data_IF_680520514015
#
_entry.id   IF_680520514015
#
_cell.length_a   1.000
_cell.length_b   1.000
_cell.length_c   1.000
_cell.angle_alpha   90.00
_cell.angle_beta   90.00
_cell.angle_gamma   90.00
#
_symmetry.space_group_name_H-M   'P 1'
#
loop_
_entity.id
_entity.type
_entity.pdbx_description
1 polymer ?
#
# COMPACT_ATOMS: atom_id res chain seq x y z
N UNK A 1 -34.77 -10.27 -19.56
CA UNK A 1 -33.87 -11.01 -18.65
C UNK A 1 -32.92 -10.47 -17.86
N UNK A 2 -33.33 -10.73 -16.50
CA UNK A 2 -32.34 -9.88 -15.75
C UNK A 2 -30.52 -10.64 -15.88
N UNK A 3 -29.65 -10.41 -16.51
CA UNK A 3 -28.38 -10.72 -16.66
C UNK A 3 -27.92 -10.96 -15.47
N UNK A 4 -27.85 -11.91 -14.52
CA UNK A 4 -27.03 -11.85 -13.68
C UNK A 4 -25.43 -11.66 -13.67
N UNK A 5 -25.14 -10.65 -13.19
CA UNK A 5 -23.80 -10.26 -12.82
C UNK A 5 -23.14 -11.48 -11.99
N UNK A 6 -21.96 -12.05 -13.14
CA UNK A 6 -21.46 -12.89 -12.19
C UNK A 6 -19.87 -11.81 -11.57
N UNK A 7 -20.00 -11.96 -10.15
CA UNK A 7 -19.25 -11.75 -9.71
C UNK A 7 -18.06 -12.86 -9.34
N UNK A 8 -16.84 -12.40 -10.14
CA UNK A 8 -15.72 -13.00 -9.42
C UNK A 8 -15.17 -12.84 -8.45
N UNK A 9 -14.96 -13.94 -7.24
CA UNK A 9 -14.23 -13.66 -6.32
C UNK A 9 -12.81 -14.71 -6.23
N UNK A 10 -11.76 -13.82 -5.68
CA UNK A 10 -10.22 -14.57 -5.51
C UNK A 10 -10.00 -14.92 -3.75
N UNK A 11 -9.24 -15.90 -3.70
CA UNK A 11 -9.31 -16.22 -2.33
C UNK A 11 -7.29 -15.71 -2.20
N UNK A 12 -6.80 -15.46 -1.13
CA UNK A 12 -5.63 -15.04 -0.67
C UNK A 12 -5.37 -15.81 0.73
N UNK A 13 -4.19 -16.65 0.29
CA UNK A 13 -4.11 -17.65 2.22
C UNK A 13 -2.67 -17.12 2.16
N UNK A 14 -2.52 -16.71 3.35
CA UNK A 14 -1.04 -17.16 4.18
C UNK A 14 -1.61 -17.86 5.43
N UNK A 15 0.42 -17.97 6.03
CA UNK A 15 0.38 -18.87 7.60
C UNK A 15 0.99 -18.41 7.79
N UNK A 16 1.26 -18.45 9.87
CA UNK A 16 1.69 -18.00 10.45
C UNK A 16 2.18 -18.96 11.60
N UNK A 17 3.18 -18.39 11.92
CA UNK A 17 3.98 -20.12 12.86
C UNK A 17 5.09 -19.13 13.88
N UNK A 18 4.36 -19.63 14.77
CA UNK A 18 5.01 -18.92 16.15
C UNK A 18 6.30 -19.49 16.51
N UNK A 19 7.53 -18.75 16.82
CA UNK A 19 8.74 -18.61 16.92
C UNK A 19 9.12 -19.37 18.33
N UNK A 20 9.19 -17.87 19.17
CA UNK A 20 9.14 -17.87 20.16
C UNK A 20 9.18 -16.66 20.93
N UNK A 21 8.59 -16.03 22.17
CA UNK A 21 8.23 -14.97 22.38
C UNK A 21 7.74 -14.26 21.80
N UNK A 22 8.00 -12.86 21.34
CA UNK A 22 6.76 -12.11 20.67
C UNK A 22 7.48 -12.23 19.23
N UNK A 23 7.84 -13.56 18.41
CA UNK A 23 8.49 -13.54 17.10
C UNK A 23 8.03 -14.49 16.26
N UNK A 24 7.45 -14.39 14.88
CA UNK A 24 6.66 -15.43 13.87
C UNK A 24 7.82 -15.37 12.62
N UNK A 25 6.82 -16.39 11.98
CA UNK A 25 7.61 -16.00 10.62
C UNK A 25 5.54 -16.55 9.73
N UNK A 26 5.56 -15.62 8.63
CA UNK A 26 4.65 -15.34 8.31
C UNK A 26 5.28 -16.12 6.35
N UNK A 27 3.77 -16.94 6.29
CA UNK A 27 4.39 -17.58 4.92
C UNK A 27 3.46 -17.58 3.55
N UNK A 28 3.91 -17.56 2.74
CA UNK A 28 2.64 -17.69 1.38
C UNK A 28 3.04 -18.89 0.43
N UNK A 29 2.60 -19.66 -0.33
CA UNK A 29 3.00 -19.94 -1.11
C UNK A 29 3.97 -19.43 -1.93
N UNK A 30 4.66 -20.26 -2.33
CA UNK A 30 6.17 -19.81 -3.75
C UNK A 30 6.48 -18.13 -3.33
N UNK A 31 6.27 -18.24 -1.81
CA UNK A 31 6.82 -16.90 -1.98
C UNK A 31 7.97 -16.84 -0.47
N UNK A 32 8.81 -15.98 -0.04
CA UNK A 32 9.68 -15.56 0.67
C UNK A 32 9.14 -15.71 1.91
N UNK A 33 10.21 -16.72 3.07
CA UNK A 33 8.82 -15.99 4.26
C UNK A 33 9.29 -14.67 4.78
N UNK A 34 8.60 -14.06 5.53
CA UNK A 34 8.68 -12.82 6.33
C UNK A 34 8.92 -12.92 7.83
N UNK A 35 10.05 -12.78 8.44
CA UNK A 35 9.92 -12.78 9.69
C UNK A 35 9.28 -11.74 10.43
N UNK A 36 8.22 -11.68 11.73
CA UNK A 36 7.62 -11.00 11.79
C UNK A 36 7.48 -10.77 13.86
N UNK A 37 7.35 -9.43 14.44
CA UNK A 37 7.02 -9.28 15.63
C UNK A 37 6.74 -8.06 15.86
N UNK A 38 5.98 -7.82 17.31
CA UNK A 38 5.23 -6.86 17.60
C UNK A 38 6.10 -6.23 17.66
N UNK A 39 6.03 -4.88 17.72
CA UNK A 39 6.52 -3.23 17.54
C UNK A 39 7.24 -3.28 18.88
N UNK A 40 8.46 -2.45 19.26
CA UNK A 40 9.40 -2.34 20.51
C UNK A 40 8.44 -2.00 21.51
N UNK A 41 7.52 -1.08 21.30
CA UNK A 41 6.86 -0.26 22.59
C UNK A 41 5.64 -1.08 23.04
N UNK A 42 5.15 -2.26 21.94
CA UNK A 42 4.77 -3.48 22.67
C UNK A 42 5.72 -4.94 23.02
N UNK A 43 6.85 -4.69 23.34
CA UNK A 43 7.75 -5.46 23.94
C UNK A 43 8.04 -6.88 23.06
N UNK A 44 8.19 -6.24 21.88
CA UNK A 44 8.93 -7.18 20.51
C UNK A 44 10.23 -6.07 20.17
N UNK A 45 10.95 -6.99 19.42
CA UNK A 45 12.10 -6.89 19.02
C UNK A 45 12.34 -5.53 17.65
N UNK A 46 13.24 -5.13 17.81
CA UNK A 46 13.90 -4.22 17.09
C UNK A 46 14.25 -4.65 16.14
N UNK A 47 14.48 -3.83 15.05
CA UNK A 47 15.01 -4.58 13.42
C UNK A 47 14.40 -5.74 12.63
N UNK A 48 12.84 -6.10 13.21
CA UNK A 48 12.02 -6.98 12.62
C UNK A 48 10.62 -6.39 12.44
N UNK A 49 10.12 -6.76 10.84
CA UNK A 49 8.80 -6.26 10.22
C UNK A 49 7.66 -6.45 11.15
N UNK A 50 6.95 -5.22 11.74
CA UNK A 50 5.95 -5.48 12.46
C UNK A 50 4.34 -5.74 11.14
N UNK A 51 3.40 -6.19 12.46
CA UNK A 51 2.00 -6.24 11.51
C UNK A 51 1.33 -4.73 11.25
N UNK A 52 1.89 -4.17 11.98
CA UNK A 52 1.75 -2.61 11.93
C UNK A 52 2.22 -1.91 10.54
N UNK A 53 3.81 -2.27 10.04
CA UNK A 53 4.70 -2.00 9.07
C UNK A 53 3.91 -2.55 7.86
N UNK A 54 3.43 -4.12 7.55
CA UNK A 54 2.98 -4.95 7.03
C UNK A 54 1.22 -4.07 6.61
N UNK A 55 0.51 -3.87 7.49
CA UNK A 55 -0.53 -3.42 7.37
C UNK A 55 -0.08 -1.57 6.76
N UNK A 56 0.50 -0.79 6.73
CA UNK A 56 0.60 0.37 6.50
C UNK A 56 1.83 -0.05 4.89
N UNK A 57 2.08 -0.96 4.60
CA UNK A 57 3.23 -1.47 3.56
C UNK A 57 2.17 -2.11 2.57
N UNK A 58 0.86 -2.93 2.98
CA UNK A 58 -0.03 -3.38 1.83
C UNK A 58 -1.23 -2.05 1.24
N UNK A 59 -1.09 -1.19 1.72
CA UNK A 59 -2.15 0.30 1.24
C UNK A 59 -0.93 0.68 0.48
N UNK A 60 0.41 1.09 0.72
CA UNK A 60 0.74 1.80 0.29
C UNK A 60 1.56 0.92 -1.17
N UNK A 61 2.15 -0.51 -1.19
CA UNK A 61 2.01 -1.11 -1.96
C UNK A 61 0.81 -1.42 -3.26
N UNK A 62 -0.14 -1.78 -2.73
CA UNK A 62 -1.70 -1.86 -3.72
C UNK A 62 -1.75 -0.15 -4.25
N UNK A 63 -1.34 0.65 -3.45
CA UNK A 63 -1.42 2.22 -4.43
C UNK A 63 -0.11 1.99 -5.78
N UNK A 64 0.63 1.63 -5.56
CA UNK A 64 1.30 1.47 -6.02
C UNK A 64 1.31 0.46 -7.93
N UNK A 65 0.94 -0.97 -7.44
CA UNK A 65 0.36 -1.77 -7.98
C UNK A 65 -0.59 -1.23 -8.74
N UNK A 66 -1.52 -0.51 -8.28
CA UNK A 66 -2.64 -0.11 -9.62
C UNK A 66 -2.49 1.68 -10.15
N UNK A 67 -1.68 1.74 -9.50
CA UNK A 67 -1.20 3.21 -10.22
C UNK A 67 -0.05 2.92 -11.72
N UNK A 68 0.63 1.45 -11.47
CA UNK A 68 1.59 1.27 -12.63
C UNK A 68 0.47 0.61 -13.30
N UNK A 69 -0.48 0.04 -12.95
CA UNK A 69 -1.16 -1.03 -13.93
C UNK A 69 -2.01 0.26 -15.64
N UNK A 70 -2.79 1.39 -14.12
CA UNK A 70 -3.64 2.31 -15.14
C UNK A 70 -2.60 2.63 -15.78
N UNK A 71 -1.24 3.20 -15.36
CA UNK A 71 -0.29 3.96 -16.07
C UNK A 71 0.25 3.60 -17.09
N UNK A 72 0.48 2.26 -17.06
CA UNK A 72 1.09 1.30 -18.29
C UNK A 72 -0.39 0.83 -19.56
N UNK A 73 -1.24 0.72 -19.25
CA UNK A 73 -2.64 0.82 -19.72
C UNK A 73 -2.66 2.05 -20.84
N UNK A 74 -2.40 3.15 -20.04
CA UNK A 74 -2.49 4.49 -20.64
C UNK A 74 -1.07 5.25 -21.37
N UNK A 75 -0.29 4.14 -21.58
CA UNK A 75 0.78 4.27 -22.04
C UNK A 75 1.64 5.92 -21.33
N UNK A 76 1.21 5.91 -20.44
CA UNK A 76 2.38 6.35 -19.63
C UNK A 76 3.48 6.09 -19.05
N UNK A 77 4.94 6.83 -19.40
CA UNK A 77 5.96 6.39 -19.36
C UNK A 77 6.48 7.24 -17.77
N UNK A 78 6.72 6.35 -16.87
CA UNK A 78 7.07 6.61 -15.85
C UNK A 78 8.54 6.58 -15.27
N UNK A 79 9.47 7.13 -15.09
CA UNK A 79 10.82 7.36 -15.12
C UNK A 79 11.01 6.52 -13.92
N UNK A 80 10.47 7.11 -12.42
CA UNK A 80 10.66 7.03 -11.13
C UNK A 80 9.24 6.59 -10.18
N UNK A 81 9.20 5.70 -9.31
CA UNK A 81 8.17 6.16 -8.17
C UNK A 81 8.86 5.97 -6.98
N UNK A 82 8.69 6.66 -6.40
CA UNK A 82 9.08 6.20 -4.75
C UNK A 82 7.64 6.75 -3.60
N UNK A 83 7.21 6.09 -2.95
CA UNK A 83 6.22 6.26 -1.73
C UNK A 83 6.14 6.10 -0.21
N UNK A 84 6.47 7.46 0.77
CA UNK A 84 6.43 7.36 1.82
C UNK A 84 5.31 7.20 2.43
N UNK A 85 4.74 6.05 3.14
CA UNK A 85 3.71 5.89 3.73
C UNK A 85 3.73 5.78 5.25
N UNK A 86 2.98 6.71 6.24
CA UNK A 86 2.74 6.95 7.59
C UNK A 86 1.21 6.49 7.77
N UNK A 87 1.41 5.56 8.73
CA UNK A 87 0.36 4.88 9.53
C UNK A 87 0.00 5.98 10.70
N UNK A 88 -1.47 6.25 11.28
CA UNK A 88 -1.67 6.89 12.92
C UNK A 88 -2.39 5.62 13.33
N UNK A 89 -1.19 5.02 14.20
CA UNK A 89 -2.42 4.35 15.27
C UNK A 89 -2.58 5.08 16.40
N UNK A 90 -4.04 5.17 16.71
CA UNK A 90 -4.51 6.25 18.05
C UNK A 90 -5.37 5.03 18.58
N UNK A 91 -5.37 5.70 20.14
CA UNK A 91 -6.02 4.85 21.02
C UNK A 91 -7.15 5.49 21.25
N UNK A 92 -8.28 5.30 21.23
CA UNK A 92 -9.89 5.74 20.89
C UNK A 92 -10.62 4.87 21.15
N UNK A 93 -11.74 4.63 21.81
CA UNK A 93 -12.99 4.37 22.55
C UNK A 93 -12.05 3.25 23.27
N UNK A 94 -11.27 2.57 23.62
CA UNK A 94 -10.96 1.59 24.40
C UNK A 94 -9.75 0.57 23.72
N UNK A 95 -9.68 1.06 22.40
CA UNK A 95 -8.83 0.35 21.81
C UNK A 95 -7.84 1.16 20.63
N UNK A 96 -6.90 0.46 20.47
CA UNK A 96 -6.07 0.62 19.27
C UNK A 96 -6.38 0.40 18.16
N UNK A 97 -6.03 1.51 16.87
CA UNK A 97 -6.86 1.03 15.47
C UNK A 97 -6.07 2.36 14.71
N UNK A 98 -5.66 1.99 13.61
CA UNK A 98 -5.40 3.14 12.10
C UNK A 98 -6.47 4.23 12.08
N UNK A 99 -6.62 5.03 12.69
CA UNK A 99 -7.26 6.56 11.99
C UNK A 99 -7.00 6.68 10.42
N UNK A 100 -5.71 7.10 10.14
CA UNK A 100 -5.41 7.24 9.07
C UNK A 100 -4.07 6.37 8.42
N UNK A 101 -3.95 6.57 6.58
CA UNK A 101 -2.77 6.17 6.42
C UNK A 101 -2.48 7.33 5.38
N UNK A 102 -1.52 8.11 5.52
CA UNK A 102 -0.93 9.02 4.70
C UNK A 102 0.09 8.55 3.81
N UNK A 103 0.02 8.87 2.07
CA UNK A 103 0.66 8.15 1.48
C UNK A 103 1.49 9.78 0.60
N UNK A 104 3.00 9.86 0.47
CA UNK A 104 3.19 11.16 -0.27
C UNK A 104 4.37 10.30 -1.70
N UNK A 105 4.00 9.66 -2.90
CA UNK A 105 4.17 9.45 -4.04
C UNK A 105 5.04 10.82 -4.74
N UNK A 106 5.96 10.04 -4.88
CA UNK A 106 6.90 10.78 -5.40
C UNK A 106 7.12 10.21 -6.96
N UNK A 107 6.73 11.07 -8.01
CA UNK A 107 6.97 10.70 -9.09
C UNK A 107 7.42 10.95 -10.39
N UNK A 108 8.57 10.51 -11.29
CA UNK A 108 9.29 11.20 -11.75
C UNK A 108 8.52 10.99 -13.01
N UNK A 109 8.34 12.14 -14.37
CA UNK A 109 8.15 11.55 -15.21
C UNK A 109 8.96 12.36 -16.65
N UNK A 110 9.00 12.23 -17.76
CA UNK A 110 9.60 12.85 -19.00
C UNK A 110 9.20 14.57 -19.63
N UNK A 111 7.74 14.30 -19.40
CA UNK A 111 7.52 15.70 -20.24
C UNK A 111 6.49 16.41 -19.20
N UNK A 112 6.36 17.66 -19.32
CA UNK A 112 5.48 18.37 -18.44
C UNK A 112 4.35 18.10 -18.56
N UNK A 113 4.16 17.71 -19.75
CA UNK A 113 2.49 17.28 -20.37
C UNK A 113 1.83 16.43 -19.53
N UNK A 114 2.62 15.45 -18.53
CA UNK A 114 2.30 14.11 -18.02
C UNK A 114 1.97 14.19 -16.88
N UNK A 115 2.54 15.73 -16.55
CA UNK A 115 2.55 15.72 -14.98
C UNK A 115 0.69 16.01 -14.40
N UNK A 116 0.10 16.66 -14.86
CA UNK A 116 -1.25 16.25 -14.35
C UNK A 116 -2.43 15.06 -14.61
N UNK A 117 -1.74 14.07 -15.84
CA UNK A 117 -1.97 13.18 -16.20
C UNK A 117 -1.22 12.19 -14.90
N UNK A 118 -0.31 11.83 -13.95
CA UNK A 118 0.35 11.51 -13.00
C UNK A 118 -0.81 11.66 -12.33
N UNK A 119 -1.30 12.94 -11.82
CA UNK A 119 -1.94 13.42 -10.80
C UNK A 119 -4.03 12.17 -10.48
N UNK A 120 -3.66 12.55 -12.01
CA UNK A 120 -5.27 11.75 -12.20
C UNK A 120 -5.28 10.45 -12.06
N UNK A 121 -3.99 9.81 -12.42
CA UNK A 121 -4.24 8.30 -12.39
C UNK A 121 -3.86 7.96 -10.96
N UNK A 122 -3.26 8.59 -10.11
CA UNK A 122 -2.98 8.11 -8.64
C UNK A 122 -4.55 8.69 -7.81
N UNK A 123 -5.41 9.23 -8.29
CA UNK A 123 -6.75 9.95 -7.56
C UNK A 123 -7.52 8.42 -8.22
N UNK A 124 -6.96 7.82 -9.46
CA UNK A 124 -7.65 6.70 -9.76
C UNK A 124 -7.38 5.65 -9.10
N UNK A 125 -6.00 5.45 -8.85
CA UNK A 125 -5.62 4.08 -8.11
C UNK A 125 -5.84 3.97 -6.62
N UNK A 126 -6.09 5.52 -6.26
CA UNK A 126 -6.45 5.87 -5.11
C UNK A 126 -7.88 4.90 -4.47
N UNK A 127 -8.81 5.70 -5.52
CA UNK A 127 -10.50 5.17 -5.80
C UNK A 127 -10.59 3.68 -6.11
N UNK A 128 -9.65 3.24 -6.54
CA UNK A 128 -9.50 1.47 -7.34
C UNK A 128 -8.33 0.44 -6.18
N UNK A 129 -8.28 0.81 -5.61
CA UNK A 129 -7.17 0.12 -4.24
C UNK A 129 -7.97 -0.91 -3.80
N UNK A 130 -7.60 -1.98 -3.65
CA UNK A 130 -8.51 -2.96 -3.14
C UNK A 130 -8.14 -2.58 -1.50
N UNK A 131 -6.85 -2.71 -1.16
CA UNK A 131 -6.65 -2.46 0.52
C UNK A 131 -7.48 -1.58 0.84
N UNK A 132 -7.23 -0.09 0.32
CA UNK A 132 -8.10 1.08 0.74
C UNK A 132 -9.58 1.01 1.03
N UNK A 133 -9.83 0.22 -0.12
CA UNK A 133 -11.62 0.22 -0.18
C UNK A 133 -11.92 -1.32 0.99
N UNK A 134 -10.63 -1.80 1.27
CA UNK A 134 -11.12 -2.54 2.74
C UNK A 134 -11.19 -2.12 4.05
N UNK A 135 -10.68 -0.66 4.53
CA UNK A 135 -10.54 -0.77 5.75
C UNK A 135 -10.83 0.58 6.30
N UNK A 136 -11.33 0.75 7.46
CA UNK A 136 -12.06 1.88 7.55
C UNK A 136 -11.00 2.95 8.07
N UNK A 137 -9.97 3.10 7.74
CA UNK A 137 -8.69 3.75 8.21
C UNK A 137 -9.22 4.77 7.13
N UNK A 138 -8.78 6.27 7.14
CA UNK A 138 -8.56 7.22 6.25
C UNK A 138 -7.59 6.97 5.10
N UNK A 139 -7.37 7.15 4.00
CA UNK A 139 -6.20 7.10 3.11
C UNK A 139 -6.19 8.57 2.61
N UNK A 140 -5.38 8.95 2.50
CA UNK A 140 -5.01 10.48 1.78
C UNK A 140 -3.59 10.32 0.90
N UNK A 141 -3.68 11.39 -0.08
CA UNK A 141 -2.51 10.96 -1.09
C UNK A 141 -1.79 12.87 -0.93
N UNK A 142 -0.85 12.91 -1.08
CA UNK A 142 -0.30 14.45 -1.10
C UNK A 142 1.06 13.83 -2.35
N UNK A 143 0.76 13.83 -3.46
CA UNK A 143 1.66 13.34 -4.03
C UNK A 143 2.91 14.77 -4.95
N UNK A 144 3.79 14.36 -5.35
CA UNK A 144 4.94 15.12 -5.60
C UNK A 144 5.23 14.72 -6.89
N UNK A 145 5.32 15.96 -7.84
CA UNK A 145 5.59 14.51 -9.23
C UNK A 145 6.47 16.03 -10.07
N UNK A 146 7.61 15.44 -10.46
CA UNK A 146 8.62 15.42 -10.93
C UNK A 146 9.44 15.89 -12.62
N UNK A 147 9.49 16.85 -13.72
CA UNK A 147 10.00 16.01 -14.65
C UNK A 147 11.47 15.74 -14.40
N UNK A 148 12.22 15.00 -15.29
CA UNK A 148 13.42 14.53 -15.79
C UNK A 148 13.72 16.27 -16.23
N UNK A 149 14.68 16.62 -15.76
CA UNK A 149 15.94 17.57 -16.24
C UNK A 149 16.23 17.47 -17.63
N UNK A 150 16.11 17.94 -18.21
CA UNK A 150 16.44 17.75 -20.14
C UNK A 150 17.52 18.55 -19.89
N UNK A 151 18.59 17.15 -20.60
CA UNK A 151 19.75 17.60 -21.05
C UNK A 151 20.25 18.39 -22.19
#
# INVERSE_FOLDING_TARGET
METKKTFKSFSCETNVVWKSARRGVVRAAAKPDIEVSSPPEFKGEAGIWTPEDMFVSAVNACTLMTFMAVAMQRGLEVVSYECRAEGLLEYLGGKYRFTEVRLYPQVVVKSQADVERVKNILESAHANCFISNSISSAVTLTPEVRVVAGI
#
